data_IF_215046769060
#
_entry.id   IF_215046769060
#
_cell.length_a   1.000
_cell.length_b   1.000
_cell.length_c   1.000
_cell.angle_alpha   90.00
_cell.angle_beta   90.00
_cell.angle_gamma   90.00
#
_symmetry.space_group_name_H-M   'P 1'
#
loop_
_entity.id
_entity.type
_entity.pdbx_description
1 polymer ?
#
# COMPACT_ATOMS: atom_id res chain seq x y z
N UNK A 1 -14.13 -10.56 12.40
CA UNK A 1 -12.94 -10.27 11.90
C UNK A 1 -13.10 -9.22 10.65
N UNK A 2 -13.29 -8.25 11.10
CA UNK A 2 -13.43 -6.69 9.95
C UNK A 2 -12.58 -7.04 8.75
N UNK A 3 -13.12 -7.79 7.81
CA UNK A 3 -12.98 -7.57 6.87
C UNK A 3 -12.42 -6.18 5.88
N UNK A 4 -11.49 -5.36 6.47
CA UNK A 4 -11.30 -3.81 6.14
C UNK A 4 -11.57 -3.28 3.99
N UNK A 5 -12.82 -3.55 4.26
CA UNK A 5 -13.37 -4.00 2.74
C UNK A 5 -12.12 -2.78 1.98
N UNK A 6 -11.72 -2.35 1.03
CA UNK A 6 -11.32 -1.71 -0.17
C UNK A 6 -11.44 -0.58 -0.43
N UNK A 7 -11.20 0.60 0.08
CA UNK A 7 -12.11 2.08 -0.09
C UNK A 7 -12.10 2.63 -1.11
N UNK A 8 -11.38 1.76 -2.51
CA UNK A 8 -11.80 1.46 -4.06
C UNK A 8 -12.02 -0.18 -4.35
N UNK A 9 -13.51 -0.29 -4.63
CA UNK A 9 -13.85 -1.54 -4.56
C UNK A 9 -13.59 -2.04 -6.24
N UNK A 10 -13.40 -1.03 -7.00
CA UNK A 10 -13.35 -1.06 -8.57
C UNK A 10 -11.78 -1.29 -8.58
N UNK A 11 -10.90 -1.38 -8.35
CA UNK A 11 -9.32 -1.26 -7.76
C UNK A 11 -8.85 -2.60 -7.54
N UNK A 12 -8.32 -3.26 -8.08
CA UNK A 12 -7.39 -4.51 -7.55
C UNK A 12 -6.84 -3.86 -6.50
N UNK A 13 -6.56 -4.60 -5.00
CA UNK A 13 -5.84 -4.65 -4.29
C UNK A 13 -4.19 -5.28 -4.40
N UNK A 14 -3.10 -4.37 -4.44
CA UNK A 14 -2.18 -5.05 -4.74
C UNK A 14 -1.31 -4.98 -3.51
N UNK A 15 -0.39 -5.76 -2.95
CA UNK A 15 0.94 -6.32 -2.64
C UNK A 15 1.99 -4.78 -2.17
N UNK A 16 2.17 -4.14 -0.98
CA UNK A 16 3.12 -2.83 -1.09
C UNK A 16 4.23 -3.79 -0.23
N UNK A 17 5.35 -3.67 -1.02
CA UNK A 17 6.66 -4.04 -0.31
C UNK A 17 7.58 -2.92 0.04
N UNK A 18 7.56 -2.09 1.26
CA UNK A 18 8.25 -1.09 1.95
C UNK A 18 9.57 -1.37 2.50
N UNK A 19 10.41 -1.43 1.70
CA UNK A 19 11.66 -1.48 2.53
C UNK A 19 12.49 -0.20 2.67
N UNK A 20 12.51 -0.11 3.94
CA UNK A 20 13.30 1.14 4.55
C UNK A 20 14.82 0.74 5.45
N UNK A 21 15.87 1.18 4.63
CA UNK A 21 17.23 0.66 5.72
C UNK A 21 16.89 -0.97 5.85
N UNK A 22 16.96 -0.88 6.75
CA UNK A 22 16.68 -2.76 7.22
C UNK A 22 15.72 -3.08 7.82
N UNK A 23 14.48 -2.47 7.04
CA UNK A 23 13.31 -3.05 7.63
C UNK A 23 12.14 -2.88 6.51
N UNK A 24 11.87 -4.21 6.40
CA UNK A 24 10.72 -4.43 5.35
C UNK A 24 9.37 -4.79 5.70
N UNK A 25 8.25 -4.15 5.71
CA UNK A 25 6.93 -3.91 5.53
C UNK A 25 6.24 -4.28 4.98
N UNK A 26 4.94 -5.44 4.79
CA UNK A 26 3.90 -5.94 3.65
C UNK A 26 2.82 -5.65 4.11
N UNK A 27 1.98 -4.82 3.12
CA UNK A 27 0.64 -4.46 3.02
C UNK A 27 -0.21 -4.31 2.16
N UNK A 28 -1.10 -4.09 2.01
CA UNK A 28 -1.89 -4.36 0.89
C UNK A 28 -3.38 -2.95 0.93
N UNK A 29 -3.10 -2.41 0.04
CA UNK A 29 -3.84 -1.42 -0.14
C UNK A 29 -4.19 -1.20 -2.21
N UNK A 30 -5.10 -0.62 -2.37
CA UNK A 30 -5.96 -0.24 -3.55
C UNK A 30 -4.93 0.37 -4.95
N UNK A 31 -5.05 0.00 -6.12
CA UNK A 31 -3.65 0.94 -6.83
C UNK A 31 -3.62 1.90 -6.93
N UNK A 32 -4.71 2.48 -6.88
CA UNK A 32 -4.11 4.43 -6.86
C UNK A 32 -3.71 4.57 -5.38
N UNK A 33 -4.30 4.23 -4.32
CA UNK A 33 -3.32 4.65 -2.87
C UNK A 33 -1.98 4.29 -3.04
N UNK A 34 -1.69 2.85 -2.96
CA UNK A 34 -0.28 2.70 -3.49
C UNK A 34 0.75 3.15 -4.59
N UNK A 35 -0.10 4.13 -5.27
CA UNK A 35 0.95 4.56 -5.95
C UNK A 35 1.13 6.22 -5.41
N UNK A 36 0.17 6.38 -4.92
CA UNK A 36 0.51 7.83 -4.50
C UNK A 36 1.10 7.57 -3.30
N UNK A 37 0.81 6.84 -2.14
CA UNK A 37 1.66 6.43 -1.19
C UNK A 37 3.14 6.17 -1.82
N UNK A 38 3.54 5.67 -3.00
CA UNK A 38 5.27 5.29 -3.58
C UNK A 38 5.78 6.75 -3.79
N UNK A 39 5.09 7.59 -4.43
CA UNK A 39 5.40 8.83 -4.85
C UNK A 39 5.45 10.04 -3.71
N UNK A 40 4.20 9.45 -2.61
CA UNK A 40 5.01 10.19 -1.49
C UNK A 40 6.09 10.03 -0.71
N UNK A 41 6.50 8.77 -0.63
CA UNK A 41 7.64 8.00 0.10
C UNK A 41 8.29 8.38 -0.80
N UNK A 42 8.57 8.50 -1.86
CA UNK A 42 10.00 8.78 -2.57
C UNK A 42 10.38 9.98 -2.75
N UNK A 43 9.42 10.87 -2.41
CA UNK A 43 9.47 12.45 -2.59
C UNK A 43 9.97 12.44 -0.94
N UNK A 44 9.67 12.23 0.04
CA UNK A 44 9.93 12.79 1.23
C UNK A 44 10.89 11.93 1.87
N UNK A 45 11.59 10.50 1.67
CA UNK A 45 12.45 9.46 2.31
C UNK A 45 13.36 8.79 1.35
N UNK A 46 14.63 8.34 1.90
CA UNK A 46 14.95 7.62 0.73
C UNK A 46 14.86 6.47 1.14
N UNK A 47 14.20 5.79 0.10
CA UNK A 47 13.61 3.89 0.54
C UNK A 47 13.58 3.55 -0.96
N UNK A 48 13.52 2.16 -0.55
CA UNK A 48 12.98 1.09 -1.99
C UNK A 48 11.65 0.64 -1.31
N UNK A 49 10.36 1.33 -2.61
CA UNK A 49 9.08 0.61 -2.51
C UNK A 49 8.47 -0.15 -3.75
N UNK A 50 8.27 -1.19 -3.53
CA UNK A 50 8.40 -2.38 -4.32
C UNK A 50 6.98 -2.79 -4.28
N UNK A 51 6.37 -2.89 -5.63
CA UNK A 51 4.88 -2.88 -5.85
C UNK A 51 4.42 -4.28 -6.85
N UNK A 52 4.35 -5.12 -6.11
CA UNK A 52 4.01 -6.37 -6.69
C UNK A 52 2.42 -6.71 -6.87
N UNK A 53 2.15 -7.54 -7.96
CA UNK A 53 0.79 -7.89 -7.87
C UNK A 53 0.43 -9.58 -7.64
N UNK A 54 1.45 -10.02 -6.15
CA UNK A 54 1.30 -10.97 -5.10
C UNK A 54 -0.11 -11.53 -4.70
N UNK A 55 -0.11 -12.66 -4.04
CA UNK A 55 -1.15 -13.22 -3.14
C UNK A 55 -1.38 -12.33 -1.98
N UNK A 56 -2.52 -11.72 -1.66
CA UNK A 56 -2.84 -11.13 -0.70
C UNK A 56 -3.32 -11.40 0.55
N UNK A 57 -3.26 -12.97 0.62
CA UNK A 57 -3.61 -13.64 2.09
C UNK A 57 -2.83 -13.40 3.30
N UNK A 58 -3.55 -13.01 4.44
CA UNK A 58 -2.53 -12.63 5.61
C UNK A 58 -1.82 -11.39 5.86
N UNK A 59 -2.22 -10.29 4.61
CA UNK A 59 -1.73 -9.16 5.12
C UNK A 59 -2.17 -7.75 5.55
N UNK A 60 -1.84 -7.19 6.58
CA UNK A 60 -2.52 -5.87 6.75
C UNK A 60 -3.09 -5.10 5.96
N UNK A 61 -3.96 -4.25 5.72
CA UNK A 61 -4.10 -3.33 5.14
C UNK A 61 -3.48 -1.92 4.94
N UNK A 62 -2.97 -0.92 4.23
CA UNK A 62 -2.33 0.20 4.36
C UNK A 62 -3.02 0.77 5.12
N UNK A 63 -2.03 1.14 6.53
CA UNK A 63 -2.68 2.24 7.34
C UNK A 63 -2.86 4.16 7.18
N UNK A 64 -4.05 4.02 6.82
CA UNK A 64 -4.19 5.28 5.99
C UNK A 64 -4.70 5.58 4.68
N UNK A 65 -4.65 4.42 4.16
CA UNK A 65 -5.01 4.09 2.72
C UNK A 65 -5.90 5.01 1.92
N UNK A 66 -7.52 5.91 3.02
CA UNK A 66 -8.10 6.54 2.80
C UNK A 66 -7.77 7.77 2.69
N UNK A 67 -6.16 8.08 2.87
CA UNK A 67 -6.13 9.79 3.29
C UNK A 67 -5.66 9.73 1.32
N UNK A 68 -4.98 8.77 0.81
CA UNK A 68 -4.63 8.10 -0.44
C UNK A 68 -5.34 8.63 -1.12
N UNK A 69 -6.64 8.63 -1.43
CA UNK A 69 -8.09 8.21 -2.05
C UNK A 69 -8.72 9.65 -1.84
N UNK A 70 -8.60 10.43 -1.45
CA UNK A 70 -9.39 11.62 -1.29
C UNK A 70 -7.92 12.47 -1.69
N UNK A 71 -8.48 13.80 -2.25
CA UNK A 71 -7.82 15.00 -2.64
C UNK A 71 -7.58 15.97 -1.46
#
# INVERSE_FOLDING_TARGET
MNHSRSPCPDEPDIHLTIQLSTVRMDFVACLTAALVFVCDVTARRPGTVTVEFSHRAGLSRLPNERLYLQP
#
